data_IF_080021252998
#
_entry.id   IF_080021252998
#
_cell.length_a   1.000
_cell.length_b   1.000
_cell.length_c   1.000
_cell.angle_alpha   90.00
_cell.angle_beta   90.00
_cell.angle_gamma   90.00
#
_symmetry.space_group_name_H-M   'P 1'
#
loop_
_entity.id
_entity.type
_entity.pdbx_description
1 polymer ?
#
# COMPACT_ATOMS: atom_id res chain seq x y z
N UNK A 1 9.02 40.13 54.46
CA UNK A 1 9.41 41.71 54.96
C UNK A 1 9.82 42.19 53.63
N UNK A 2 8.81 43.37 53.22
CA UNK A 2 8.61 44.51 52.18
C UNK A 2 9.93 44.41 51.44
N UNK A 3 9.00 44.36 49.76
CA UNK A 3 9.01 45.04 48.58
C UNK A 3 9.81 46.07 48.35
N UNK A 4 10.00 46.17 47.47
CA UNK A 4 10.14 47.82 46.27
C UNK A 4 10.18 47.60 44.85
N UNK A 5 9.01 47.97 44.29
CA UNK A 5 8.61 49.73 43.89
C UNK A 5 8.30 49.93 42.00
N UNK A 6 7.86 49.77 41.21
CA UNK A 6 8.00 49.90 39.98
C UNK A 6 7.63 50.97 39.44
N UNK A 7 8.32 51.29 38.37
CA UNK A 7 7.55 52.70 37.31
C UNK A 7 7.44 52.07 35.88
N UNK A 8 6.43 52.46 35.46
CA UNK A 8 6.24 52.94 34.20
C UNK A 8 6.52 53.60 33.03
N UNK A 9 6.99 53.01 32.09
CA UNK A 9 6.75 54.25 31.59
C UNK A 9 6.11 53.79 29.36
N UNK A 10 5.35 54.51 29.14
CA UNK A 10 4.30 54.20 27.98
C UNK A 10 5.07 54.80 26.76
N UNK A 11 4.59 54.11 25.15
CA UNK A 11 4.74 54.66 24.04
C UNK A 11 4.89 55.97 23.69
N UNK A 12 5.42 56.21 22.37
CA UNK A 12 4.73 56.86 21.40
C UNK A 12 5.15 56.80 20.20
N UNK A 13 4.41 56.27 18.98
CA UNK A 13 4.72 57.03 17.72
C UNK A 13 5.31 55.83 16.56
N UNK A 14 4.45 55.97 15.34
CA UNK A 14 3.83 55.14 14.32
C UNK A 14 5.12 57.08 13.22
N UNK A 15 5.82 55.85 12.28
CA UNK A 15 5.77 56.47 10.53
C UNK A 15 6.95 55.87 9.81
N UNK A 16 6.35 55.80 8.97
CA UNK A 16 6.85 55.68 7.42
C UNK A 16 8.54 54.85 7.17
N UNK A 17 8.52 54.39 6.27
CA UNK A 17 9.16 54.37 5.03
C UNK A 17 10.36 54.00 4.71
N UNK A 18 10.90 53.11 3.99
CA UNK A 18 11.88 53.06 2.89
C UNK A 18 11.98 51.89 2.34
N UNK A 19 11.80 51.67 1.19
CA UNK A 19 12.26 50.53 0.42
C UNK A 19 13.61 50.47 -0.16
N UNK A 20 14.43 49.17 0.41
CA UNK A 20 15.60 49.10 -0.63
C UNK A 20 15.88 48.06 -1.36
N UNK A 21 15.80 48.60 -2.87
CA UNK A 21 16.15 48.14 -4.04
C UNK A 21 17.35 47.21 -3.84
N UNK A 22 17.61 46.15 -3.87
CA UNK A 22 18.10 45.53 -4.59
C UNK A 22 18.29 44.67 -5.95
N UNK A 23 19.13 45.34 -7.05
CA UNK A 23 19.18 44.93 -8.11
C UNK A 23 20.21 43.56 -7.97
N UNK A 24 19.52 42.67 -8.95
CA UNK A 24 20.49 41.50 -9.37
C UNK A 24 20.86 41.60 -10.85
N UNK A 25 21.87 41.62 -11.53
CA UNK A 25 22.05 41.82 -12.44
C UNK A 25 22.28 40.17 -12.84
N UNK A 26 21.59 40.00 -14.18
CA UNK A 26 21.41 38.65 -14.85
C UNK A 26 22.25 38.46 -15.79
N UNK A 27 22.80 37.49 -15.97
CA UNK A 27 23.64 36.92 -17.13
C UNK A 27 22.66 36.05 -17.89
N UNK A 28 22.88 36.46 -19.26
CA UNK A 28 21.29 35.03 -19.73
C UNK A 28 22.52 34.24 -21.05
N UNK A 29 22.69 33.08 -20.42
CA UNK A 29 22.56 32.15 -21.19
C UNK A 29 21.45 30.68 -20.40
N UNK A 30 20.15 30.74 -20.88
CA UNK A 30 19.62 29.41 -21.02
C UNK A 30 18.58 29.77 -22.59
N UNK A 31 18.37 28.55 -22.85
CA UNK A 31 17.63 28.49 -23.85
C UNK A 31 16.18 27.79 -23.76
N UNK A 32 15.04 28.88 -24.02
CA UNK A 32 13.58 28.64 -23.69
C UNK A 32 12.87 27.32 -24.57
N UNK A 33 12.81 26.76 -24.17
CA UNK A 33 11.69 25.55 -25.28
C UNK A 33 10.25 25.85 -24.54
N UNK A 34 9.99 26.47 -25.74
CA UNK A 34 8.49 27.07 -25.94
C UNK A 34 7.70 26.09 -26.00
N UNK A 35 6.47 25.10 -24.80
CA UNK A 35 5.64 24.33 -25.62
C UNK A 35 4.68 25.56 -25.97
N UNK A 36 3.85 24.77 -26.76
CA UNK A 36 2.48 25.63 -26.89
C UNK A 36 1.37 24.75 -26.14
N UNK A 37 1.03 25.99 -25.20
CA UNK A 37 -0.24 26.03 -24.85
C UNK A 37 -1.23 26.45 -25.76
N UNK A 38 -1.90 25.02 -26.34
CA UNK A 38 -3.12 25.24 -27.09
C UNK A 38 -3.62 25.19 -26.28
N UNK A 39 -5.08 26.88 -26.38
CA UNK A 39 -6.09 27.21 -25.24
C UNK A 39 -7.46 26.12 -26.11
N UNK A 40 -7.62 25.21 -24.60
CA UNK A 40 -8.83 24.80 -24.98
C UNK A 40 -9.94 25.23 -24.52
N UNK A 41 -11.36 26.12 -25.96
CA UNK A 41 -11.95 26.34 -25.77
C UNK A 41 -13.00 25.40 -25.05
N UNK A 42 -13.45 25.20 -23.82
CA UNK A 42 -14.37 24.72 -23.51
C UNK A 42 -15.89 25.22 -24.00
N UNK A 43 -17.01 24.90 -24.53
CA UNK A 43 -17.92 25.69 -25.20
C UNK A 43 -18.76 25.25 -23.48
N UNK A 44 -19.30 26.17 -22.96
CA UNK A 44 -19.79 25.95 -21.81
C UNK A 44 -21.72 25.62 -21.79
N UNK A 45 -21.39 24.46 -22.52
CA UNK A 45 -22.67 24.03 -21.77
C UNK A 45 -23.62 23.71 -20.60
N UNK A 46 -24.05 24.31 -19.85
CA UNK A 46 -24.67 24.44 -18.22
C UNK A 46 -25.88 23.03 -18.94
N UNK A 47 -25.17 21.95 -19.05
CA UNK A 47 -26.49 20.87 -18.59
C UNK A 47 -25.86 19.55 -17.21
N UNK A 48 -26.54 20.00 -16.23
CA UNK A 48 -26.12 18.88 -15.34
C UNK A 48 -25.46 16.85 -15.83
N UNK A 49 -24.95 17.17 -16.70
CA UNK A 49 -24.24 15.72 -16.96
C UNK A 49 -24.72 14.19 -16.68
N UNK A 50 -25.69 14.10 -18.16
CA UNK A 50 -26.33 12.54 -17.76
C UNK A 50 -25.81 12.53 -19.59
N UNK A 51 -24.31 11.93 -19.50
CA UNK A 51 -23.91 11.79 -21.04
C UNK A 51 -24.38 10.44 -21.84
N UNK A 52 -25.59 9.69 -21.02
CA UNK A 52 -25.94 8.66 -22.08
C UNK A 52 -27.96 9.26 -22.26
N UNK A 53 -27.51 9.46 -23.60
CA UNK A 53 -29.03 9.45 -24.53
C UNK A 53 -29.10 8.01 -24.87
N UNK A 54 -29.92 7.40 -23.82
CA UNK A 54 -30.38 6.09 -24.10
C UNK A 54 -31.80 6.64 -24.68
N UNK A 55 -32.23 5.59 -26.26
CA UNK A 55 -33.63 5.94 -26.56
C UNK A 55 -34.76 5.52 -25.22
N UNK A 56 -36.09 6.02 -25.86
CA UNK A 56 -36.95 5.96 -24.86
C UNK A 56 -37.39 4.18 -24.61
N UNK A 57 -37.05 3.71 -25.74
CA UNK A 57 -37.18 2.40 -25.36
C UNK A 57 -36.03 1.77 -24.74
N UNK A 58 -34.99 1.77 -24.59
CA UNK A 58 -34.17 1.48 -23.49
C UNK A 58 -34.33 1.95 -22.07
N UNK A 59 -34.94 3.47 -22.41
CA UNK A 59 -34.76 3.84 -20.75
C UNK A 59 -35.84 3.22 -20.02
N UNK A 60 -37.13 2.81 -20.64
CA UNK A 60 -38.28 1.79 -20.28
C UNK A 60 -38.13 0.43 -19.81
N UNK A 61 -36.81 -0.25 -20.95
CA UNK A 61 -36.55 -1.37 -20.78
C UNK A 61 -35.32 -1.63 -18.93
N UNK A 62 -34.69 -0.32 -19.05
CA UNK A 62 -33.96 -0.07 -17.65
C UNK A 62 -34.98 0.32 -16.48
N UNK A 63 -36.17 0.58 -16.40
CA UNK A 63 -37.11 1.09 -15.45
C UNK A 63 -37.79 0.22 -15.25
N UNK A 64 -38.11 -0.31 -15.82
CA UNK A 64 -39.08 -1.88 -16.25
C UNK A 64 -38.42 -3.04 -15.31
N UNK A 65 -37.06 -3.09 -15.81
CA UNK A 65 -36.20 -3.78 -15.09
C UNK A 65 -35.68 -3.56 -13.18
N UNK A 66 -35.25 -2.36 -13.50
CA UNK A 66 -35.37 -1.85 -11.89
C UNK A 66 -36.24 -1.74 -11.07
N UNK A 67 -37.58 -1.90 -11.47
CA UNK A 67 -38.63 -2.07 -10.79
C UNK A 67 -39.40 -3.12 -10.43
N UNK A 68 -39.36 -4.22 -11.54
CA UNK A 68 -40.29 -5.45 -11.66
C UNK A 68 -39.20 -6.74 -10.86
N UNK A 69 -38.26 -6.53 -11.24
CA UNK A 69 -36.98 -7.74 -11.07
C UNK A 69 -36.39 -7.67 -9.60
N UNK A 70 -36.35 -8.68 -9.13
CA UNK A 70 -36.20 -9.25 -7.60
C UNK A 70 -34.49 -8.92 -7.51
N UNK A 71 -33.51 -8.87 -6.23
CA UNK A 71 -32.41 -8.71 -5.94
C UNK A 71 -31.71 -9.79 -6.81
N UNK A 72 -32.13 -11.35 -6.68
CA UNK A 72 -31.98 -12.40 -7.12
C UNK A 72 -31.24 -12.24 -9.07
N UNK A 73 -32.72 -11.97 -9.63
CA UNK A 73 -32.65 -11.60 -10.71
C UNK A 73 -31.95 -10.10 -11.61
N UNK A 74 -32.00 -9.17 -10.37
CA UNK A 74 -31.11 -7.78 -10.79
C UNK A 74 -29.23 -8.15 -10.54
N UNK A 75 -29.20 -9.04 -9.69
CA UNK A 75 -27.64 -9.53 -9.27
C UNK A 75 -26.59 -10.08 -10.29
N UNK A 76 -27.61 -10.70 -11.56
CA UNK A 76 -27.34 -10.95 -13.16
C UNK A 76 -26.52 -10.09 -14.05
N UNK A 77 -26.87 -8.50 -13.32
CA UNK A 77 -26.23 -6.97 -14.24
C UNK A 77 -25.28 -6.88 -13.46
N UNK A 78 -24.56 -5.99 -13.90
CA UNK A 78 -23.21 -5.04 -13.23
C UNK A 78 -23.72 -4.27 -12.07
N UNK A 79 -23.85 -5.04 -10.89
CA UNK A 79 -24.77 -4.13 -9.79
C UNK A 79 -23.52 -4.79 -8.57
N UNK A 80 -23.57 -4.21 -7.53
CA UNK A 80 -22.90 -5.27 -6.34
C UNK A 80 -23.91 -4.83 -5.56
N UNK A 81 -23.91 -6.49 -4.33
CA UNK A 81 -24.97 -6.47 -3.95
C UNK A 81 -25.37 -5.37 -2.75
N UNK A 82 -24.55 -5.05 -1.94
CA UNK A 82 -25.06 -3.35 -1.42
C UNK A 82 -25.61 -2.10 -2.17
N UNK A 83 -25.82 -2.09 -3.29
CA UNK A 83 -26.42 -1.19 -4.00
C UNK A 83 -27.52 -1.52 -4.31
N UNK A 84 -28.22 -3.03 -4.88
CA UNK A 84 -28.96 -3.67 -4.58
C UNK A 84 -30.21 -3.75 -3.46
N UNK A 85 -29.52 -3.95 -2.32
CA UNK A 85 -29.87 -3.37 -1.20
C UNK A 85 -30.28 -1.88 -1.02
N UNK A 86 -29.80 -0.69 -1.53
CA UNK A 86 -30.60 0.05 -1.88
C UNK A 86 -31.74 0.50 -2.83
N UNK A 87 -31.36 -0.27 -3.79
CA UNK A 87 -32.25 -0.02 -4.40
C UNK A 87 -33.92 -0.80 -3.62
N UNK A 88 -33.74 -1.88 -3.21
CA UNK A 88 -34.54 -2.76 -2.54
C UNK A 88 -35.08 -1.56 -1.67
N UNK A 89 -34.21 -1.25 -0.61
CA UNK A 89 -34.81 -0.13 0.58
C UNK A 89 -35.78 1.37 0.10
N UNK A 90 -35.17 1.57 -1.21
CA UNK A 90 -36.24 2.74 -2.05
C UNK A 90 -37.44 2.23 -2.88
N UNK A 91 -37.43 0.98 -2.64
CA UNK A 91 -39.05 0.57 -3.51
C UNK A 91 -39.87 0.46 -2.30
N UNK A 92 -39.46 -0.17 -1.12
CA UNK A 92 -40.03 -0.11 0.11
C UNK A 92 -40.48 0.94 0.77
N UNK A 93 -39.63 2.73 0.36
CA UNK A 93 -39.85 3.48 0.82
C UNK A 93 -41.12 4.45 0.12
N UNK A 94 -40.80 4.50 -1.09
CA UNK A 94 -41.09 5.42 -2.20
C UNK A 94 -42.04 4.89 -3.21
N UNK A 95 -41.52 3.26 -3.11
CA UNK A 95 -42.28 2.35 -4.56
C UNK A 95 -41.17 2.62 -5.72
N UNK A 96 -41.85 2.51 -7.08
CA UNK A 96 -40.72 1.80 -8.13
C UNK A 96 -39.98 3.43 -8.16
N UNK A 97 -39.42 3.37 -9.07
CA UNK A 97 -38.72 4.28 -9.81
C UNK A 97 -39.61 5.14 -11.30
N UNK A 98 -39.41 6.64 -10.70
CA UNK A 98 -40.59 6.91 -12.58
C UNK A 98 -39.31 7.68 -13.50
N UNK A 99 -38.17 8.21 -13.33
CA UNK A 99 -36.85 8.31 -13.68
C UNK A 99 -35.67 8.30 -13.45
N UNK A 100 -34.56 7.66 -14.68
CA UNK A 100 -33.25 6.86 -14.16
C UNK A 100 -32.45 8.12 -13.28
N UNK A 101 -33.07 9.07 -13.20
CA UNK A 101 -32.53 10.30 -12.56
C UNK A 101 -32.79 10.18 -10.84
N UNK A 102 -33.76 9.47 -10.33
CA UNK A 102 -34.11 9.37 -9.07
C UNK A 102 -33.24 8.16 -8.37
N UNK A 103 -32.37 7.33 -9.52
CA UNK A 103 -31.81 6.39 -9.08
C UNK A 103 -30.11 6.52 -8.64
N UNK A 104 -30.01 8.57 -9.25
CA UNK A 104 -29.07 9.40 -8.89
C UNK A 104 -28.53 9.71 -7.20
N UNK A 105 -29.70 10.01 -7.34
CA UNK A 105 -30.74 10.08 -5.48
C UNK A 105 -29.94 9.19 -4.53
N UNK A 106 -29.56 7.56 -4.94
CA UNK A 106 -29.32 7.19 -4.08
C UNK A 106 -27.45 7.40 -3.83
N UNK A 107 -27.53 7.08 -2.28
CA UNK A 107 -25.98 6.62 -1.75
C UNK A 107 -25.46 5.88 -2.56
N UNK A 108 -24.23 5.80 -3.21
CA UNK A 108 -23.38 5.10 -3.63
C UNK A 108 -23.50 4.93 -5.64
N UNK A 109 -24.52 5.58 -5.66
CA UNK A 109 -24.59 5.29 -7.64
C UNK A 109 -24.28 6.41 -8.47
N UNK A 110 -23.37 6.48 -8.36
CA UNK A 110 -22.14 8.06 -9.12
C UNK A 110 -22.98 7.55 -10.64
N UNK A 111 -22.80 8.39 -11.62
CA UNK A 111 -23.06 8.13 -13.41
C UNK A 111 -22.23 7.79 -13.67
N UNK A 112 -20.92 7.13 -13.71
CA UNK A 112 -19.83 5.87 -14.21
C UNK A 112 -20.23 4.65 -13.55
N UNK A 113 -21.04 4.60 -12.73
CA UNK A 113 -21.77 2.86 -11.93
C UNK A 113 -22.68 2.92 -12.56
N UNK A 114 -23.99 3.70 -12.91
CA UNK A 114 -24.75 3.97 -13.59
C UNK A 114 -25.16 3.41 -15.05
N UNK A 115 -24.14 3.68 -15.18
CA UNK A 115 -23.79 4.13 -17.01
C UNK A 115 -23.56 2.57 -17.12
N UNK A 116 -22.67 1.70 -16.47
CA UNK A 116 -22.11 0.44 -16.48
C UNK A 116 -23.02 -0.66 -16.13
N UNK A 117 -24.43 -0.27 -15.15
CA UNK A 117 -25.53 -1.12 -14.41
C UNK A 117 -26.35 -0.87 -15.85
N UNK A 118 -26.93 0.00 -16.43
CA UNK A 118 -27.86 0.55 -17.49
C UNK A 118 -27.40 -0.20 -18.87
N UNK A 119 -26.09 -0.22 -19.04
CA UNK A 119 -25.87 -0.37 -20.34
C UNK A 119 -25.59 -2.19 -20.39
N UNK A 120 -25.72 -2.83 -19.03
CA UNK A 120 -25.91 -4.35 -18.73
C UNK A 120 -27.11 -4.41 -18.71
N UNK A 121 -28.01 -3.73 -18.83
CA UNK A 121 -29.27 -4.34 -18.85
C UNK A 121 -30.03 -4.12 -20.19
N UNK A 122 -29.66 -3.15 -20.50
CA UNK A 122 -29.53 -2.98 -21.97
C UNK A 122 -29.08 -3.95 -23.09
N UNK A 123 -27.89 -4.49 -22.93
CA UNK A 123 -27.18 -4.99 -24.05
C UNK A 123 -27.33 -6.91 -23.38
N UNK A 124 -28.65 -7.19 -21.95
CA UNK A 124 -28.28 -7.97 -21.61
C UNK A 124 -27.78 -8.73 -20.27
N UNK A 125 -27.63 -9.56 -19.42
CA UNK A 125 -26.96 -9.67 -18.83
C UNK A 125 -25.39 -10.86 -19.74
N UNK A 126 -24.27 -10.26 -19.48
CA UNK A 126 -23.34 -11.14 -19.89
C UNK A 126 -23.47 -12.48 -19.79
N UNK A 127 -22.91 -13.25 -20.92
CA UNK A 127 -23.28 -14.49 -20.75
C UNK A 127 -22.12 -15.11 -20.30
N UNK A 128 -21.00 -14.48 -19.26
CA UNK A 128 -20.43 -15.08 -18.49
C UNK A 128 -20.67 -14.85 -16.79
N UNK A 129 -22.24 -14.27 -16.79
CA UNK A 129 -22.62 -14.15 -15.47
C UNK A 129 -22.70 -15.50 -14.77
N UNK A 130 -22.49 -16.55 -15.12
CA UNK A 130 -22.58 -17.85 -14.38
C UNK A 130 -21.38 -18.07 -14.36
N UNK A 131 -20.18 -17.54 -14.06
CA UNK A 131 -18.83 -17.46 -13.30
C UNK A 131 -18.74 -17.84 -12.23
N UNK A 132 -18.56 -19.10 -11.96
CA UNK A 132 -17.94 -19.25 -10.93
C UNK A 132 -17.29 -18.56 -10.11
N UNK A 133 -17.35 -18.11 -9.13
CA UNK A 133 -16.76 -16.84 -8.64
C UNK A 133 -15.57 -17.34 -9.21
N UNK A 134 -14.67 -15.69 -10.05
CA UNK A 134 -13.62 -15.77 -10.05
C UNK A 134 -13.30 -15.41 -8.49
N UNK A 135 -12.70 -16.05 -7.76
CA UNK A 135 -11.87 -15.70 -6.69
C UNK A 135 -10.92 -14.61 -7.08
N UNK A 136 -11.59 -13.15 -6.61
CA UNK A 136 -10.14 -12.22 -6.77
C UNK A 136 -9.23 -12.29 -5.73
N UNK A 137 -7.81 -12.53 -7.28
CA UNK A 137 -6.76 -12.78 -6.10
C UNK A 137 -6.55 -11.56 -5.53
N UNK A 138 -6.26 -12.43 -4.23
CA UNK A 138 -5.99 -10.87 -3.05
C UNK A 138 -4.64 -10.33 -3.22
N UNK A 139 -3.61 -8.95 -3.82
CA UNK A 139 -2.99 -8.46 -4.14
C UNK A 139 -2.58 -8.22 -2.39
N UNK A 140 -1.42 -8.43 -2.10
CA UNK A 140 -1.23 -8.24 -0.38
C UNK A 140 -0.01 -7.42 -0.76
N UNK A 141 0.91 -7.30 -1.77
CA UNK A 141 1.84 -6.07 -1.85
C UNK A 141 1.79 -5.38 -3.18
N UNK A 142 2.38 -4.31 -2.87
CA UNK A 142 2.57 -3.32 -4.17
C UNK A 142 4.25 -3.07 -4.55
N UNK A 143 5.22 -3.48 -5.67
CA UNK A 143 4.00 -4.09 -6.58
C UNK A 143 3.52 -5.47 -6.60
N UNK A 144 2.87 -5.99 -7.03
CA UNK A 144 2.04 -7.31 -7.13
C UNK A 144 3.83 -8.43 -7.30
N UNK A 145 3.81 -9.35 -6.27
CA UNK A 145 5.02 -10.14 -6.47
C UNK A 145 4.70 -11.46 -7.63
N UNK A 146 5.13 -10.97 -8.34
CA UNK A 146 5.00 -11.67 -9.67
C UNK A 146 6.04 -14.22 -9.00
N UNK A 147 4.88 -14.81 -9.56
CA UNK A 147 5.21 -16.43 -9.22
C UNK A 147 6.45 -16.50 -9.47
N UNK A 148 7.40 -15.82 -10.74
CA UNK A 148 8.73 -16.47 -10.76
C UNK A 148 9.67 -15.51 -9.60
N UNK A 149 9.00 -14.80 -9.41
CA UNK A 149 10.02 -14.44 -8.22
C UNK A 149 9.87 -14.92 -6.73
N UNK A 150 8.80 -15.50 -6.72
CA UNK A 150 8.42 -15.69 -5.42
C UNK A 150 9.12 -17.29 -5.52
N UNK A 151 9.18 -17.60 -6.49
CA UNK A 151 9.84 -19.26 -6.19
C UNK A 151 11.18 -19.31 -6.06
N UNK A 152 12.10 -17.90 -6.40
CA UNK A 152 13.20 -17.63 -5.92
C UNK A 152 13.58 -17.01 -5.10
N UNK A 153 12.97 -16.53 -4.07
CA UNK A 153 13.27 -16.23 -2.71
C UNK A 153 13.69 -17.40 -1.99
N UNK A 154 15.23 -16.66 -1.55
CA UNK A 154 16.27 -17.49 -0.66
C UNK A 154 16.02 -16.87 1.03
N UNK A 155 16.31 -15.29 0.53
CA UNK A 155 16.36 -14.43 1.97
C UNK A 155 15.03 -13.02 1.57
N UNK A 156 15.25 -13.20 2.82
CA UNK A 156 13.95 -12.15 2.77
C UNK A 156 14.43 -11.14 4.22
N UNK A 157 14.24 -9.73 3.92
CA UNK A 157 14.60 -8.95 5.23
C UNK A 157 13.40 -7.86 5.01
N UNK A 158 12.52 -8.19 6.25
CA UNK A 158 11.31 -7.24 6.94
C UNK A 158 11.42 -6.21 7.54
N UNK A 159 11.50 -4.59 7.12
CA UNK A 159 11.52 -3.54 7.77
C UNK A 159 10.43 -3.14 8.46
N UNK A 160 10.45 -2.82 9.99
CA UNK A 160 9.56 -2.01 10.53
C UNK A 160 10.04 -0.56 11.21
N UNK A 161 9.45 0.66 10.21
CA UNK A 161 9.46 1.75 10.87
C UNK A 161 8.95 2.30 11.83
N UNK A 162 9.50 2.48 13.36
CA UNK A 162 8.48 3.17 14.11
C UNK A 162 8.67 4.66 14.20
N UNK A 163 8.45 5.37 15.50
CA UNK A 163 8.99 6.63 15.35
C UNK A 163 10.10 6.63 16.19
N UNK A 164 10.87 6.14 17.37
CA UNK A 164 12.10 6.06 17.66
C UNK A 164 13.11 4.48 16.80
N UNK A 165 12.31 4.43 16.28
CA UNK A 165 13.81 2.31 15.34
C UNK A 165 13.08 2.39 14.43
N UNK A 166 14.16 2.26 14.16
CA UNK A 166 13.86 1.21 12.58
C UNK A 166 14.48 0.02 12.93
N UNK A 167 13.62 -0.90 12.28
CA UNK A 167 13.84 -2.71 12.92
C UNK A 167 13.64 -3.36 11.75
N UNK A 168 14.89 -4.44 11.53
CA UNK A 168 14.75 -4.91 10.32
C UNK A 168 15.05 -6.79 10.76
N UNK A 169 14.25 -7.73 10.51
CA UNK A 169 14.63 -9.14 10.35
C UNK A 169 14.85 -9.72 9.10
N UNK A 170 16.11 -10.38 9.28
CA UNK A 170 16.91 -11.20 8.32
C UNK A 170 15.68 -12.57 8.36
N UNK A 171 15.21 -13.07 7.11
CA UNK A 171 15.35 -14.94 7.01
C UNK A 171 15.83 -15.23 6.04
N UNK A 172 16.12 -16.21 6.11
CA UNK A 172 16.79 -17.53 5.16
C UNK A 172 15.67 -18.57 4.97
N UNK A 173 15.32 -18.57 3.55
CA UNK A 173 14.32 -19.69 3.20
C UNK A 173 15.19 -20.43 2.37
N UNK A 174 15.15 -21.85 3.00
CA UNK A 174 16.05 -22.91 2.69
C UNK A 174 14.46 -24.21 1.62
N UNK A 175 14.52 -24.76 0.89
CA UNK A 175 14.02 -25.57 0.30
C UNK A 175 13.54 -26.74 1.36
N UNK A 176 12.42 -26.98 1.96
CA UNK A 176 12.30 -28.54 3.11
C UNK A 176 13.15 -28.36 4.31
N UNK A 177 13.19 -27.29 4.41
CA UNK A 177 13.71 -26.47 5.97
C UNK A 177 12.77 -25.58 6.37
N UNK A 178 12.53 -25.21 8.17
CA UNK A 178 12.05 -24.48 8.54
C UNK A 178 12.71 -22.88 7.74
N UNK A 179 11.88 -22.06 7.94
CA UNK A 179 12.14 -20.34 7.49
C UNK A 179 13.13 -20.05 9.15
N UNK A 180 14.57 -19.51 8.61
CA UNK A 180 15.75 -19.49 9.69
C UNK A 180 15.53 -17.89 10.19
N UNK A 181 15.63 -18.01 11.14
CA UNK A 181 16.01 -15.66 11.42
C UNK A 181 16.99 -16.21 11.60
N UNK A 182 18.26 -15.10 10.25
CA UNK A 182 19.56 -14.98 10.48
C UNK A 182 20.26 -13.67 11.09
N UNK A 183 19.38 -12.55 11.23
CA UNK A 183 19.53 -11.34 11.95
C UNK A 183 18.39 -11.21 12.37
N UNK A 184 18.39 -10.09 13.75
CA UNK A 184 16.92 -9.04 13.70
C UNK A 184 18.04 -8.01 14.82
N UNK A 185 17.74 -6.74 14.51
CA UNK A 185 18.17 -5.41 14.88
C UNK A 185 17.16 -4.24 15.04
N UNK A 186 17.93 -3.51 15.73
CA UNK A 186 17.27 -2.54 15.27
C UNK A 186 18.14 -1.17 15.19
N UNK A 187 18.14 0.00 14.79
CA UNK A 187 18.66 1.36 15.24
C UNK A 187 17.68 2.65 15.67
N UNK A 188 18.07 3.15 16.48
CA UNK A 188 17.79 4.08 17.27
C UNK A 188 17.39 5.34 16.19
N UNK A 189 16.80 6.04 16.21
CA UNK A 189 16.75 7.48 15.51
C UNK A 189 15.39 8.48 16.74
N UNK A 190 16.86 8.75 18.04
CA UNK A 190 15.91 9.87 18.72
C UNK A 190 15.62 10.82 18.58
N UNK A 191 16.17 11.10 17.24
CA UNK A 191 15.90 12.63 16.86
C UNK A 191 14.54 13.26 16.62
N UNK A 192 13.54 13.99 17.44
CA UNK A 192 11.91 13.79 16.81
C UNK A 192 11.97 15.44 15.88
N UNK A 193 13.25 16.16 15.70
CA UNK A 193 13.31 17.02 14.41
C UNK A 193 14.72 17.06 13.76
N UNK A 194 14.51 15.53 13.26
CA UNK A 194 15.06 15.23 11.95
C UNK A 194 15.27 16.39 10.58
N UNK A 195 16.11 17.02 10.32
CA UNK A 195 16.67 18.06 9.14
C UNK A 195 16.59 17.12 8.38
N UNK A 196 16.09 17.08 6.88
CA UNK A 196 16.93 16.52 5.75
C UNK A 196 18.26 15.69 5.76
N UNK A 197 19.36 16.55 6.01
CA UNK A 197 20.65 16.42 6.27
C UNK A 197 20.82 14.86 7.11
N UNK A 198 19.95 15.08 8.28
CA UNK A 198 20.01 14.09 9.53
C UNK A 198 19.83 12.83 9.07
N UNK A 199 18.44 13.14 8.18
CA UNK A 199 17.67 11.99 7.59
C UNK A 199 19.17 11.41 6.49
N UNK A 200 19.53 11.82 5.83
CA UNK A 200 20.28 11.31 4.87
C UNK A 200 21.71 10.30 5.31
N UNK A 201 21.90 11.43 6.47
CA UNK A 201 23.12 10.48 7.34
C UNK A 201 22.70 9.07 7.97
N UNK A 202 21.50 9.30 8.64
CA UNK A 202 20.96 8.01 9.56
C UNK A 202 20.66 7.14 8.49
N UNK A 203 19.79 7.26 7.00
CA UNK A 203 19.46 6.37 5.99
C UNK A 203 20.76 5.66 5.51
N UNK A 204 21.73 6.47 5.24
CA UNK A 204 22.97 5.95 4.71
C UNK A 204 23.60 5.10 6.02
N UNK A 205 23.73 5.07 6.99
CA UNK A 205 24.29 4.31 7.92
C UNK A 205 23.25 2.86 8.40
N UNK A 206 22.20 3.33 8.01
CA UNK A 206 21.36 2.10 8.21
C UNK A 206 21.05 1.25 7.05
N UNK A 207 21.68 2.15 5.96
CA UNK A 207 21.78 1.04 4.67
C UNK A 207 22.84 0.11 5.16
N UNK A 208 24.21 0.67 5.47
CA UNK A 208 25.35 -0.28 5.47
C UNK A 208 25.06 -1.61 6.74
N UNK A 209 23.84 -1.04 7.53
CA UNK A 209 23.76 -2.29 8.35
C UNK A 209 23.11 -3.62 8.26
N UNK A 210 21.72 -2.85 7.77
CA UNK A 210 20.84 -3.81 6.72
C UNK A 210 21.48 -4.57 5.96
N UNK A 211 21.30 -6.19 6.07
CA UNK A 211 22.27 -7.16 5.68
C UNK A 211 21.70 -7.67 3.66
N UNK A 212 22.35 -7.96 2.96
CA UNK A 212 21.62 -8.39 1.98
C UNK A 212 20.54 -9.60 1.53
N UNK A 213 19.44 -9.13 0.36
CA UNK A 213 18.86 -10.51 0.24
C UNK A 213 18.01 -10.23 -0.81
N UNK A 214 17.55 -10.79 -0.98
CA UNK A 214 16.64 -10.77 -2.63
C UNK A 214 15.41 -10.09 -2.99
N UNK A 215 14.75 -9.94 -1.27
CA UNK A 215 13.47 -9.20 -1.29
C UNK A 215 13.94 -8.13 -0.16
N UNK A 216 13.18 -6.99 0.19
CA UNK A 216 13.11 -6.35 0.85
C UNK A 216 11.39 -5.57 1.15
N UNK A 217 10.82 -5.82 2.32
CA UNK A 217 9.20 -5.79 2.64
C UNK A 217 9.26 -4.77 3.80
N UNK A 218 8.87 -4.05 3.66
CA UNK A 218 7.95 -2.85 4.66
C UNK A 218 6.67 -2.63 4.28
N UNK A 219 5.70 -2.70 5.45
CA UNK A 219 4.50 -2.21 5.38
C UNK A 219 3.92 -0.72 4.93
N UNK A 220 3.20 -0.73 3.80
CA UNK A 220 2.84 0.13 3.29
C UNK A 220 2.82 1.60 4.15
N UNK A 221 2.61 2.75 4.05
CA UNK A 221 2.65 3.93 4.73
C UNK A 221 0.92 4.02 4.78
N UNK A 222 0.39 5.02 5.76
CA UNK A 222 -1.08 5.10 5.69
C UNK A 222 -0.75 6.36 4.70
N UNK A 223 -1.79 6.04 3.41
CA UNK A 223 -1.63 6.98 2.19
C UNK A 223 -2.82 8.10 2.98
N UNK A 224 -2.06 8.96 3.54
CA UNK A 224 -2.78 10.16 4.28
C UNK A 224 -2.79 11.10 2.90
N UNK A 225 -4.25 10.38 2.21
CA UNK A 225 -4.81 11.31 1.35
C UNK A 225 -6.32 11.91 1.60
N UNK A 226 -6.22 13.33 1.81
CA UNK A 226 -7.15 13.99 1.81
C UNK A 226 -8.25 14.18 3.03
N UNK A 227 -7.96 13.65 4.36
CA UNK A 227 -8.43 14.35 5.38
C UNK A 227 -7.29 14.93 6.33
N UNK A 228 -7.26 16.04 6.52
CA UNK A 228 -6.29 16.43 7.84
C UNK A 228 -7.28 16.08 8.92
N UNK A 229 -6.81 14.33 9.92
CA UNK A 229 -8.10 13.97 11.03
C UNK A 229 -6.62 13.93 11.89
N UNK A 230 -5.87 14.72 11.89
CA UNK A 230 -4.72 14.76 13.16
C UNK A 230 -4.26 15.92 14.03
N UNK A 231 -3.78 16.28 14.98
CA UNK A 231 -2.77 16.96 15.00
C UNK A 231 -1.49 17.70 14.39
N UNK A 232 -0.60 19.20 14.16
CA UNK A 232 0.09 19.28 12.98
C UNK A 232 1.19 18.11 13.58
N UNK A 233 1.48 17.65 14.70
CA UNK A 233 2.44 16.65 15.08
C UNK A 233 2.29 15.75 14.69
N UNK A 234 1.30 14.91 14.55
CA UNK A 234 0.77 13.89 14.42
C UNK A 234 1.08 13.63 12.58
N UNK A 235 0.91 14.72 11.74
CA UNK A 235 1.02 14.89 10.16
C UNK A 235 2.56 15.18 10.28
N UNK A 236 3.53 15.78 10.76
CA UNK A 236 4.78 15.87 11.16
C UNK A 236 5.77 14.57 10.80
N UNK A 237 4.95 13.96 11.97
CA UNK A 237 5.37 12.26 12.41
C UNK A 237 5.34 11.90 10.78
N UNK A 238 4.03 11.43 10.63
CA UNK A 238 3.70 10.64 9.38
C UNK A 238 4.14 11.22 8.16
N UNK A 239 4.92 12.23 7.62
CA UNK A 239 5.70 12.77 6.98
C UNK A 239 7.24 12.55 6.92
N UNK A 240 7.36 12.33 8.26
CA UNK A 240 9.10 11.87 8.52
C UNK A 240 9.23 10.61 7.94
N UNK A 241 7.99 9.93 8.66
CA UNK A 241 7.98 7.97 8.73
C UNK A 241 8.09 8.24 7.38
N UNK A 242 7.48 8.88 6.35
CA UNK A 242 7.04 8.43 4.93
C UNK A 242 7.98 8.70 4.10
N UNK A 243 8.74 9.38 4.73
CA UNK A 243 10.05 10.52 3.81
C UNK A 243 11.47 9.23 4.62
N UNK A 244 11.40 8.61 5.41
CA UNK A 244 12.51 7.63 6.10
C UNK A 244 12.38 6.58 5.58
N UNK A 245 11.17 5.76 5.30
CA UNK A 245 10.63 4.27 4.51
C UNK A 245 11.13 4.76 2.84
N UNK A 246 10.72 6.20 1.96
CA UNK A 246 11.29 6.65 0.62
C UNK A 246 12.86 6.46 0.69
N UNK A 247 13.20 7.03 1.30
CA UNK A 247 15.08 6.93 1.30
C UNK A 247 15.52 6.20 1.32
N UNK A 248 15.27 5.03 2.73
CA UNK A 248 15.66 3.39 3.07
C UNK A 248 15.25 2.61 1.63
N UNK A 249 14.20 2.66 0.84
CA UNK A 249 13.54 1.95 0.21
C UNK A 249 13.97 2.24 -1.39
N UNK A 250 14.62 3.25 -1.49
CA UNK A 250 14.96 3.68 -2.79
C UNK A 250 16.98 3.29 -2.46
N UNK A 251 17.51 3.19 -1.94
CA UNK A 251 18.98 2.73 -1.30
C UNK A 251 19.18 1.31 -1.31
N UNK A 252 17.52 0.79 -0.94
CA UNK A 252 17.59 -0.95 -0.98
C UNK A 252 17.12 -1.31 -2.04
N UNK A 253 16.18 -0.05 -3.14
CA UNK A 253 16.03 -1.12 -4.56
C UNK A 253 17.42 -0.82 -5.65
N UNK A 254 18.13 0.00 -4.97
CA UNK A 254 19.24 -0.02 -5.76
C UNK A 254 20.74 -0.85 -5.59
N UNK A 255 20.54 -1.90 -4.74
CA UNK A 255 21.51 -2.92 -4.56
C UNK A 255 21.44 -3.83 -5.66
N UNK A 256 22.58 -4.35 -5.80
CA UNK A 256 22.77 -5.37 -6.67
C UNK A 256 21.53 -6.48 -6.19
N UNK A 257 20.43 -7.53 -7.12
CA UNK A 257 20.04 -8.40 -6.78
C UNK A 257 20.03 -9.37 -7.95
N UNK A 258 19.59 -10.77 -7.57
CA UNK A 258 19.76 -11.50 -8.87
C UNK A 258 18.72 -11.31 -9.48
N UNK A 259 17.70 -10.44 -9.39
CA UNK A 259 16.29 -9.67 -9.72
C UNK A 259 16.58 -9.02 -11.26
N UNK A 260 17.34 -8.36 -11.01
CA UNK A 260 17.71 -7.16 -11.67
C UNK A 260 19.23 -7.21 -12.31
N UNK A 261 19.69 -8.45 -12.87
CA UNK A 261 20.22 -9.09 -13.93
C UNK A 261 19.77 -8.73 -15.45
N UNK A 262 20.21 -8.31 -16.53
CA UNK A 262 19.30 -8.14 -17.63
C UNK A 262 20.06 -9.72 -17.72
N UNK A 263 18.77 -10.39 -18.51
CA UNK A 263 19.08 -11.45 -19.49
C UNK A 263 20.20 -11.33 -20.38
N UNK A 264 21.55 -11.93 -20.09
CA UNK A 264 22.53 -12.26 -21.15
C UNK A 264 21.47 -12.76 -22.07
N UNK A 265 20.94 -12.78 -23.21
CA UNK A 265 20.70 -13.56 -24.60
C UNK A 265 22.61 -13.99 -24.88
N UNK A 266 22.62 -15.24 -24.24
CA UNK A 266 23.78 -16.41 -24.83
C UNK A 266 23.76 -16.03 -26.67
N UNK A 267 24.72 -14.69 -27.22
CA UNK A 267 24.55 -14.49 -28.15
C UNK A 267 25.13 -16.07 -29.02
N UNK A 268 24.58 -17.24 -29.41
CA UNK A 268 24.97 -17.61 -30.66
C UNK A 268 25.10 -17.14 -31.79
N UNK A 269 25.89 -16.84 -32.69
CA UNK A 269 26.57 -16.66 -33.87
C UNK A 269 25.41 -16.67 -34.64
N UNK A 270 24.52 -16.07 -35.30
CA UNK A 270 23.73 -16.23 -36.73
C UNK A 270 22.72 -15.56 -36.95
N UNK A 271 23.53 -14.74 -38.43
CA UNK A 271 22.96 -13.72 -38.63
C UNK A 271 21.68 -14.31 -39.46
N UNK A 272 19.91 -13.47 -39.63
CA UNK A 272 19.63 -13.31 -40.45
C UNK A 272 18.01 -12.79 -40.52
N UNK A 273 17.97 -11.79 -40.87
CA UNK A 273 16.70 -11.10 -41.06
C UNK A 273 16.06 -10.22 -40.46
N UNK A 274 16.17 -8.74 -40.53
CA UNK A 274 15.04 -8.04 -39.56
C UNK A 274 12.95 -8.10 -39.66
N UNK A 275 12.43 -7.68 -38.86
CA UNK A 275 11.08 -7.32 -38.74
C UNK A 275 10.95 -6.56 -37.57
N UNK A 276 10.53 -5.04 -38.03
CA UNK A 276 10.05 -3.90 -36.78
C UNK A 276 9.06 -4.74 -35.91
N UNK A 277 9.04 -4.68 -34.58
CA UNK A 277 7.82 -4.91 -34.30
C UNK A 277 8.23 -3.68 -32.75
N UNK A 278 7.50 -2.27 -33.44
CA UNK A 278 7.40 -1.48 -32.28
C UNK A 278 6.07 -2.43 -31.18
N UNK A 279 6.81 -2.28 -30.18
CA UNK A 279 5.74 -2.81 -28.85
C UNK A 279 6.67 -3.45 -27.71
N UNK A 280 7.85 -3.38 -27.55
CA UNK A 280 8.27 -3.46 -26.27
C UNK A 280 8.39 -2.81 -25.31
N UNK A 281 7.19 -3.17 -24.32
CA UNK A 281 7.58 -2.19 -23.13
C UNK A 281 9.00 -2.53 -22.62
N UNK A 282 9.28 -1.54 -22.11
CA UNK A 282 10.53 -1.66 -21.19
C UNK A 282 10.78 -2.36 -20.58
N UNK A 283 12.11 -3.48 -20.64
CA UNK A 283 12.31 -4.91 -19.58
C UNK A 283 11.45 -4.37 -18.11
N UNK A 284 10.86 -4.48 -17.86
CA UNK A 284 10.45 -4.39 -16.22
C UNK A 284 11.25 -4.96 -15.51
N UNK A 285 11.99 -3.77 -15.18
CA UNK A 285 13.19 -3.86 -14.21
C UNK A 285 12.39 -4.10 -12.72
N UNK A 286 12.54 -5.57 -12.35
CA UNK A 286 12.04 -6.11 -10.84
C UNK A 286 12.14 -5.30 -10.20
N UNK A 287 11.72 -5.07 -9.37
CA UNK A 287 11.96 -4.34 -7.60
C UNK A 287 11.80 -5.39 -6.82
N UNK A 288 13.04 -5.13 -6.55
CA UNK A 288 12.95 -6.14 -5.32
C UNK A 288 12.96 -5.46 -3.61
N UNK A 289 12.19 -4.50 -3.75
CA UNK A 289 11.16 -3.91 -2.51
C UNK A 289 10.15 -4.49 -2.94
N UNK A 290 9.11 -4.48 -1.84
CA UNK A 290 7.64 -4.43 -2.06
C UNK A 290 6.84 -4.27 -0.81
N UNK A 291 5.81 -3.28 -0.80
CA UNK A 291 4.99 -2.88 0.01
C UNK A 291 3.88 -3.72 0.43
N UNK A 292 3.89 -4.24 1.67
CA UNK A 292 2.71 -5.20 2.05
C UNK A 292 1.46 -3.87 2.86
N UNK A 293 0.33 -5.08 2.10
CA UNK A 293 -0.65 -3.81 2.85
C UNK A 293 -1.10 -3.72 4.41
N UNK A 294 -1.37 -2.63 4.51
CA UNK A 294 -1.56 -1.84 5.91
C UNK A 294 -2.74 -3.68 7.03
N UNK A 295 -1.94 -3.38 8.35
CA UNK A 295 -2.76 -4.93 9.13
C UNK A 295 -2.64 -6.29 8.83
N UNK A 296 -1.90 -6.68 7.49
CA UNK A 296 -2.03 -7.66 7.42
C UNK A 296 -0.97 -8.62 8.52
N UNK A 297 -0.08 -7.80 8.65
CA UNK A 297 0.41 -9.16 9.76
C UNK A 297 -0.42 -8.80 10.71
N UNK A 298 -0.98 -7.47 11.75
CA UNK A 298 -1.82 -7.97 12.70
C UNK A 298 -2.45 -8.84 12.77
N UNK A 299 -3.63 -8.58 11.73
CA UNK A 299 -4.44 -9.69 11.10
C UNK A 299 -4.19 -10.97 11.38
N UNK A 300 -3.08 -11.41 10.54
CA UNK A 300 -2.78 -12.44 10.31
C UNK A 300 -2.58 -13.12 11.46
N UNK A 301 -1.73 -12.65 12.58
CA UNK A 301 -1.21 -12.93 13.90
C UNK A 301 -2.08 -13.02 15.45
N UNK A 302 -3.56 -12.52 14.63
CA UNK A 302 -4.23 -12.14 15.77
C UNK A 302 -4.20 -10.68 16.75
N UNK A 303 -3.33 -10.22 16.47
CA UNK A 303 -3.16 -8.75 17.19
C UNK A 303 -4.13 -7.38 16.69
N UNK A 304 -5.07 -7.73 15.87
CA UNK A 304 -5.53 -6.78 15.41
C UNK A 304 -7.09 -6.71 16.21
N UNK A 305 -7.30 -5.37 17.25
CA UNK A 305 -8.65 -5.68 17.97
C UNK A 305 -9.47 -4.23 17.46
N UNK A 306 -10.44 -5.03 17.30
CA UNK A 306 -11.67 -3.17 16.54
C UNK A 306 -11.28 -2.64 15.17
N UNK A 307 -10.35 -1.55 15.51
CA UNK A 307 -9.36 -1.03 14.44
C UNK A 307 -8.07 -0.71 14.81
N UNK A 308 -7.75 -0.84 16.03
CA UNK A 308 -6.15 -1.12 16.55
C UNK A 308 -5.02 -2.28 16.51
N UNK A 309 -3.84 -1.83 16.24
CA UNK A 309 -3.10 -3.20 16.24
C UNK A 309 -2.43 -3.01 18.07
N UNK A 310 -2.54 -4.17 18.61
CA UNK A 310 -1.84 -4.37 19.62
C UNK A 310 -0.77 -5.24 19.80
N UNK A 311 0.28 -5.40 20.98
CA UNK A 311 1.58 -5.65 21.33
C UNK A 311 2.05 -7.23 20.59
N UNK A 312 2.86 -7.24 19.65
CA UNK A 312 3.62 -8.14 19.19
C UNK A 312 4.52 -9.23 20.25
N UNK A 313 4.17 -8.53 21.43
CA UNK A 313 5.57 -9.34 22.68
C UNK A 313 4.83 -10.78 22.61
N UNK A 314 3.79 -11.01 23.38
CA UNK A 314 3.00 -12.59 23.67
C UNK A 314 3.26 -13.65 22.04
N UNK A 315 2.63 -13.03 20.87
CA UNK A 315 2.98 -13.90 19.41
C UNK A 315 4.73 -14.28 19.35
N UNK A 316 5.38 -13.05 19.46
CA UNK A 316 6.61 -13.18 19.49
C UNK A 316 7.32 -14.55 20.23
N UNK A 317 6.91 -14.69 21.78
CA UNK A 317 6.86 -15.40 22.89
C UNK A 317 6.47 -16.58 22.60
N UNK A 318 5.25 -16.59 22.28
CA UNK A 318 4.63 -17.94 21.68
C UNK A 318 5.81 -18.58 20.78
N UNK A 319 5.92 -17.87 19.68
CA UNK A 319 6.95 -18.32 18.56
C UNK A 319 8.21 -18.67 18.87
N UNK A 320 8.59 -18.20 19.66
CA UNK A 320 9.79 -19.21 20.27
C UNK A 320 9.56 -20.30 21.09
N UNK A 321 8.53 -20.94 21.83
CA UNK A 321 8.39 -21.32 22.80
C UNK A 321 8.41 -22.63 21.68
N UNK A 322 7.15 -22.38 20.88
CA UNK A 322 7.13 -23.69 19.78
C UNK A 322 8.31 -24.51 19.32
N UNK A 323 8.87 -25.67 19.75
CA UNK A 323 10.04 -26.37 19.91
C UNK A 323 9.36 -26.90 18.02
N UNK A 324 10.74 -27.42 17.50
CA UNK A 324 9.87 -27.54 16.24
C UNK A 324 10.34 -29.00 16.04
N UNK A 325 8.94 -30.03 16.32
CA UNK A 325 8.78 -31.01 16.76
C UNK A 325 8.72 -32.26 15.68
N UNK A 326 9.02 -33.21 15.06
CA UNK A 326 9.08 -34.22 14.24
C UNK A 326 8.13 -34.56 13.70
N UNK A 327 7.29 -34.76 14.41
CA UNK A 327 5.88 -35.31 14.64
C UNK A 327 4.67 -34.53 13.83
N UNK A 328 4.66 -33.30 12.95
CA UNK A 328 3.24 -32.90 12.42
C UNK A 328 3.56 -33.36 10.81
N UNK A 329 2.66 -34.01 10.19
CA UNK A 329 2.24 -34.70 8.94
C UNK A 329 2.39 -33.56 7.52
N UNK A 330 3.39 -33.86 6.82
CA UNK A 330 4.43 -33.46 6.12
C UNK A 330 3.53 -32.55 4.66
N UNK A 331 3.55 -31.33 4.56
CA UNK A 331 2.88 -30.54 3.34
C UNK A 331 4.54 -29.80 3.57
N UNK A 332 5.34 -29.81 2.62
CA UNK A 332 6.38 -28.71 2.01
C UNK A 332 5.78 -27.52 2.35
N UNK A 333 4.70 -26.48 2.04
CA UNK A 333 4.08 -25.42 2.59
C UNK A 333 3.99 -25.43 4.04
N UNK A 334 4.40 -26.38 4.75
CA UNK A 334 3.83 -26.40 5.95
C UNK A 334 5.40 -26.59 7.00
N UNK A 335 5.96 -27.19 6.34
CA UNK A 335 7.49 -26.82 6.93
C UNK A 335 8.16 -25.76 6.66
N UNK A 336 8.38 -25.50 5.40
CA UNK A 336 8.43 -24.03 5.61
C UNK A 336 8.01 -22.77 5.95
N UNK A 337 6.62 -22.89 6.64
CA UNK A 337 5.70 -21.94 7.07
C UNK A 337 6.39 -21.99 8.54
N UNK A 338 7.33 -22.69 8.99
CA UNK A 338 7.52 -22.63 10.72
C UNK A 338 8.79 -21.70 10.53
N UNK A 339 9.01 -21.01 11.79
CA UNK A 339 9.99 -20.13 11.90
C UNK A 339 11.07 -20.81 13.07
N UNK A 340 12.09 -21.17 12.42
CA UNK A 340 13.71 -21.26 13.81
C UNK A 340 14.35 -20.14 14.15
N UNK A 341 13.89 -19.82 15.46
CA UNK A 341 14.47 -18.48 16.07
C UNK A 341 16.02 -19.03 16.86
N UNK A 342 17.27 -18.92 16.30
CA UNK A 342 17.88 -19.08 16.79
C UNK A 342 18.65 -18.38 18.82
N UNK A 343 19.02 -19.14 19.28
CA UNK A 343 19.20 -19.17 20.65
C UNK A 343 19.78 -17.92 20.97
N UNK A 344 20.29 -17.41 20.32
CA UNK A 344 21.74 -16.47 20.22
C UNK A 344 20.73 -14.86 19.90
N UNK A 345 20.00 -15.36 19.42
CA UNK A 345 18.82 -14.02 18.64
C UNK A 345 17.39 -13.79 19.67
N UNK A 346 17.43 -14.94 20.41
CA UNK A 346 16.49 -14.90 21.65
C UNK A 346 16.66 -13.71 22.96
N UNK A 347 18.55 -14.23 23.17
CA UNK A 347 18.62 -13.40 24.13
C UNK A 347 19.00 -11.68 23.92
N UNK A 348 19.56 -11.69 22.53
CA UNK A 348 19.39 -10.16 22.29
C UNK A 348 17.75 -9.18 22.39
N UNK A 349 16.99 -10.34 21.59
CA UNK A 349 15.26 -9.81 21.89
C UNK A 349 14.54 -9.25 23.14
N UNK A 350 15.61 -10.31 24.24
CA UNK A 350 15.19 -10.40 25.73
C UNK A 350 16.19 -9.23 26.31
N UNK A 351 17.06 -9.16 26.14
CA UNK A 351 17.85 -8.16 26.55
C UNK A 351 18.03 -6.48 26.02
N UNK A 352 16.85 -6.51 24.83
CA UNK A 352 16.25 -4.89 24.57
C UNK A 352 15.14 -4.68 25.52
N UNK A 353 14.72 -3.36 25.52
CA UNK A 353 13.85 -2.33 26.22
C UNK A 353 12.58 -3.61 25.69
N UNK A 354 11.73 -2.74 26.67
CA UNK A 354 10.09 -3.25 25.69
C UNK A 354 9.57 -2.53 24.80
N UNK A 355 9.79 -1.06 24.31
CA UNK A 355 9.66 -0.28 23.79
C UNK A 355 10.34 -1.31 22.14
N UNK A 356 11.92 -1.11 22.55
CA UNK A 356 12.35 -1.67 21.42
C UNK A 356 12.06 -3.27 20.70
N UNK A 357 11.54 -3.84 22.00
CA UNK A 357 11.45 -5.33 21.66
C UNK A 357 10.09 -5.36 20.98
N UNK A 358 8.79 -4.50 21.04
CA UNK A 358 7.48 -3.98 20.51
C UNK A 358 7.86 -3.93 18.70
N UNK A 359 8.81 -3.16 18.87
CA UNK A 359 9.36 -2.64 17.29
C UNK A 359 10.20 -4.12 16.41
N UNK A 360 11.02 -4.72 17.12
CA UNK A 360 11.41 -6.12 16.94
C UNK A 360 10.54 -7.19 16.67
N UNK A 361 9.51 -7.46 17.75
CA UNK A 361 8.44 -7.71 16.97
C UNK A 361 7.65 -7.61 15.85
N UNK A 362 7.61 -6.29 15.75
CA UNK A 362 6.52 -5.56 14.35
C UNK A 362 7.47 -6.28 13.16
N UNK A 363 8.42 -5.75 13.14
CA UNK A 363 9.48 -6.32 11.70
C UNK A 363 9.68 -8.09 11.54
N UNK A 364 9.47 -8.80 13.06
CA UNK A 364 9.65 -9.76 12.38
C UNK A 364 8.26 -10.65 12.19
N UNK A 365 6.99 -10.38 12.32
CA UNK A 365 5.85 -10.81 12.16
C UNK A 365 5.28 -10.30 10.87
N UNK A 366 5.73 -9.02 10.34
CA UNK A 366 5.71 -8.05 9.18
C UNK A 366 6.53 -9.26 7.94
N UNK A 367 7.84 -9.77 8.32
CA UNK A 367 8.61 -10.49 7.26
C UNK A 367 7.70 -12.12 7.03
N UNK A 368 7.67 -12.25 8.03
CA UNK A 368 6.78 -13.92 8.25
C UNK A 368 4.73 -13.70 7.47
N UNK A 369 4.61 -12.94 7.63
CA UNK A 369 3.44 -12.40 6.94
C UNK A 369 3.44 -12.54 5.31
N UNK A 370 4.57 -11.85 5.30
CA UNK A 370 5.19 -11.64 3.29
C UNK A 370 5.19 -13.19 3.08
N UNK A 371 6.01 -13.86 3.78
CA UNK A 371 6.63 -15.13 3.34
C UNK A 371 5.16 -16.27 3.30
N UNK A 372 4.33 -16.25 4.61
CA UNK A 372 2.99 -17.01 4.13
C UNK A 372 2.40 -16.76 3.31
N UNK A 373 2.00 -15.51 3.05
CA UNK A 373 0.96 -14.89 1.98
C UNK A 373 1.50 -15.01 0.85
N UNK A 374 3.22 -14.44 0.74
CA UNK A 374 3.11 -14.15 -0.95
C UNK A 374 4.17 -15.05 -1.71
N UNK A 375 5.42 -16.00 -0.66
CA UNK A 375 5.76 -16.73 -1.15
C UNK A 375 5.80 -18.16 -0.98
N UNK A 376 5.18 -18.66 0.11
CA UNK A 376 4.50 -19.81 0.25
C UNK A 376 3.00 -20.30 0.14
N UNK A 377 2.75 -18.94 0.43
CA UNK A 377 1.16 -19.13 -0.52
C UNK A 377 0.39 -20.28 0.57
N UNK A 378 0.53 -20.04 2.37
CA UNK A 378 -0.14 -21.30 2.89
C UNK A 378 -1.68 -20.93 3.32
N UNK A 379 -2.27 -22.23 2.67
CA UNK A 379 -3.23 -21.74 2.94
C UNK A 379 -4.09 -21.50 3.90
N UNK A 380 -3.62 -21.96 5.32
CA UNK A 380 -4.60 -21.66 6.48
C UNK A 380 -4.17 -20.05 6.73
N UNK A 381 -3.38 -19.55 5.91
CA UNK A 381 -3.20 -17.82 6.45
C UNK A 381 -4.08 -17.21 5.08
N UNK A 382 -4.24 -17.30 3.97
CA UNK A 382 -4.77 -17.39 3.29
C UNK A 382 -6.36 -17.16 3.22
N UNK A 383 -7.00 -18.49 3.95
CA UNK A 383 -8.64 -18.41 4.20
C UNK A 383 -8.78 -17.29 4.92
N UNK A 384 -8.14 -16.63 6.03
CA UNK A 384 -8.56 -15.64 7.02
C UNK A 384 -8.80 -14.46 6.11
N UNK A 385 -8.49 -14.14 4.60
CA UNK A 385 -8.66 -12.99 4.21
C UNK A 385 -9.22 -13.17 2.45
N UNK A 386 -9.92 -14.46 2.33
CA UNK A 386 -10.79 -14.70 1.21
C UNK A 386 -11.92 -15.02 1.84
N UNK A 387 -12.18 -14.31 2.87
CA UNK A 387 -13.97 -13.98 2.99
C UNK A 387 -14.64 -13.16 2.92
#
# INVERSE_FOLDING_TARGET
VRAFLGRKIRFPGKMIGQLIKCQVTFSPRYLFCSVPCRAIKVDSTTKLGFPCTYSEEETKKILNTLNEQDVEELYKYNISKYRLKKIEGWRKKFGGFLSLEQVLELDGFGVTVLRKFYDSIVHGPKADAVVAPKVKEVKFTTPALAAQVAGRVTSCVSLYVGLDYVTWARFKVTKDQPTALTGWNSYNISDRKLHLAELIRNVTHINQLIPEADVYVVENPPVAQATAMGSAVQTNINVQRSQLIGMLMLMLANRPTSFTQPLQQSTGDGESGGQGVEGAEPPSTGSNVFFLKQYLSARLFGIFVGNERVSAEEVVRSLMDREIGPNEEENLQSVQSRLAIPVGLRIIYDENDRAEREFLGQSLLLGLTFLRLCVFKCEDSLKLFRR
#
